data_IF_165055789531
#
_entry.id   IF_165055789531
#
_cell.length_a   1.000
_cell.length_b   1.000
_cell.length_c   1.000
_cell.angle_alpha   90.00
_cell.angle_beta   90.00
_cell.angle_gamma   90.00
#
_symmetry.space_group_name_H-M   'P 1'
#
loop_
_entity.id
_entity.type
_entity.pdbx_description
1 polymer ?
#
# COMPACT_ATOMS: atom_id res chain seq x y z
N UNK A 1 -3.66 24.31 -27.01
CA UNK A 1 -3.74 25.70 -26.31
C UNK A 1 -5.25 25.30 -25.05
N UNK A 2 -5.35 25.80 -23.91
CA UNK A 2 -6.44 25.31 -23.42
C UNK A 2 -7.18 26.90 -23.17
N UNK A 3 -8.46 26.81 -23.14
CA UNK A 3 -9.17 27.66 -23.32
C UNK A 3 -9.27 28.21 -21.48
N UNK A 4 -9.59 30.15 -21.41
CA UNK A 4 -9.50 30.15 -19.97
C UNK A 4 -10.84 29.88 -19.23
N UNK A 5 -11.93 29.67 -19.79
CA UNK A 5 -13.37 29.58 -19.55
C UNK A 5 -13.54 28.10 -19.15
N UNK A 6 -12.57 27.38 -19.69
CA UNK A 6 -12.62 25.37 -19.58
C UNK A 6 -12.20 25.50 -18.10
N UNK A 7 -10.57 26.05 -18.20
CA UNK A 7 -9.51 25.73 -17.20
C UNK A 7 -9.86 26.32 -15.92
N UNK A 8 -10.83 27.31 -16.08
CA UNK A 8 -11.13 28.01 -14.64
C UNK A 8 -12.39 27.32 -14.05
N UNK A 9 -13.41 26.50 -15.16
CA UNK A 9 -14.32 25.74 -14.59
C UNK A 9 -14.25 24.38 -13.64
N UNK A 10 -12.67 23.77 -14.35
CA UNK A 10 -12.24 22.79 -13.74
C UNK A 10 -11.45 22.68 -12.85
N UNK A 11 -10.61 23.65 -12.79
CA UNK A 11 -9.45 23.90 -11.59
C UNK A 11 -9.60 24.84 -11.36
N UNK A 12 -8.95 24.05 -9.69
CA UNK A 12 -9.09 25.04 -8.84
C UNK A 12 -7.48 26.09 -8.51
N UNK A 13 -6.65 25.40 -8.99
CA UNK A 13 -5.10 25.75 -9.46
C UNK A 13 -5.16 27.16 -10.26
N UNK A 14 -6.12 26.58 -11.47
CA UNK A 14 -5.97 27.51 -12.97
C UNK A 14 -6.81 28.88 -12.28
N UNK A 15 -7.67 28.87 -11.77
CA UNK A 15 -8.67 30.23 -11.11
C UNK A 15 -7.97 30.87 -10.34
N UNK A 16 -6.90 30.33 -9.30
CA UNK A 16 -6.15 30.90 -8.16
C UNK A 16 -5.16 31.70 -9.27
N UNK A 17 -4.53 31.08 -10.53
CA UNK A 17 -3.00 31.58 -11.15
C UNK A 17 -3.87 32.74 -11.48
N UNK A 18 -4.68 32.72 -12.54
CA UNK A 18 -5.52 33.63 -13.31
C UNK A 18 -5.84 34.63 -12.72
N UNK A 19 -6.59 34.53 -11.83
CA UNK A 19 -7.05 35.65 -10.44
C UNK A 19 -6.00 36.32 -9.93
N UNK A 20 -4.73 36.19 -9.79
CA UNK A 20 -3.21 36.41 -9.51
C UNK A 20 -3.20 37.24 -10.69
N UNK A 21 -3.22 37.25 -11.57
CA UNK A 21 -2.27 37.40 -12.75
C UNK A 21 -3.14 38.63 -13.41
N UNK A 22 -4.07 38.52 -13.74
CA UNK A 22 -5.24 39.70 -14.16
C UNK A 22 -5.33 40.86 -13.03
N UNK A 23 -5.37 40.47 -11.70
CA UNK A 23 -4.91 41.79 -11.12
C UNK A 23 -3.73 42.36 -10.98
N UNK A 24 -2.59 42.29 -11.35
CA UNK A 24 -0.92 42.57 -11.81
C UNK A 24 -1.19 43.24 -13.34
N UNK A 25 -1.87 42.56 -14.11
CA UNK A 25 -1.68 42.97 -15.20
C UNK A 25 -2.47 44.23 -15.75
N UNK A 26 -3.95 43.93 -15.19
CA UNK A 26 -5.46 44.85 -15.54
C UNK A 26 -5.68 44.47 -16.80
N UNK A 27 -5.16 42.77 -17.51
CA UNK A 27 -6.06 42.76 -18.94
C UNK A 27 -6.11 41.15 -18.98
N UNK A 28 -6.75 40.61 -19.62
CA UNK A 28 -6.94 39.11 -19.93
C UNK A 28 -5.21 38.63 -19.69
N UNK A 29 -5.26 37.61 -18.98
CA UNK A 29 -3.68 37.47 -19.31
C UNK A 29 -3.38 35.35 -19.61
N UNK A 30 -2.29 35.65 -20.81
CA UNK A 30 -1.90 34.46 -21.33
C UNK A 30 -0.91 33.63 -19.68
N UNK A 31 -1.09 32.27 -19.24
CA UNK A 31 -0.64 31.67 -17.91
C UNK A 31 0.54 30.57 -18.99
N UNK A 32 1.47 31.19 -18.72
CA UNK A 32 2.79 30.11 -19.17
C UNK A 32 3.12 29.50 -18.13
N UNK A 33 2.65 28.15 -18.16
CA UNK A 33 2.73 26.65 -16.92
C UNK A 33 3.99 25.69 -17.72
N UNK A 34 5.29 26.58 -17.10
CA UNK A 34 6.43 25.76 -17.57
C UNK A 34 6.88 24.70 -16.33
N UNK A 35 6.70 24.64 -15.36
CA UNK A 35 6.47 23.77 -14.30
C UNK A 35 6.38 22.09 -14.05
N UNK A 36 5.31 21.77 -15.36
CA UNK A 36 4.80 20.57 -16.17
C UNK A 36 5.85 19.55 -17.08
N UNK A 37 7.07 20.28 -17.13
CA UNK A 37 7.49 19.50 -17.90
C UNK A 37 8.16 18.26 -16.98
N UNK A 38 7.88 17.59 -15.74
CA UNK A 38 8.26 16.06 -15.15
C UNK A 38 7.41 15.75 -15.35
N UNK A 39 6.28 15.66 -16.23
CA UNK A 39 4.99 15.27 -16.33
C UNK A 39 5.17 14.22 -17.81
N UNK A 40 4.55 13.42 -18.18
CA UNK A 40 4.23 12.63 -19.82
C UNK A 40 3.77 13.74 -20.11
N UNK A 41 4.42 13.91 -21.20
CA UNK A 41 3.37 14.92 -22.49
C UNK A 41 1.75 14.34 -22.83
N UNK A 42 1.86 13.16 -22.66
CA UNK A 42 0.40 11.91 -22.91
C UNK A 42 -0.74 12.63 -22.00
N UNK A 43 0.22 12.07 -20.53
CA UNK A 43 -0.50 12.21 -19.71
C UNK A 43 -1.35 13.93 -18.98
N UNK A 44 -0.64 15.18 -19.52
CA UNK A 44 -0.70 16.67 -19.54
C UNK A 44 -2.08 16.36 -21.13
N UNK A 45 -1.92 15.75 -21.59
CA UNK A 45 -2.70 15.98 -22.99
C UNK A 45 -4.33 15.11 -23.02
N UNK A 46 -3.82 14.33 -22.29
CA UNK A 46 -4.98 13.09 -21.65
C UNK A 46 -5.81 14.48 -20.95
N UNK A 47 -5.45 14.81 -19.30
CA UNK A 47 -6.05 15.58 -18.91
C UNK A 47 -6.43 17.05 -19.50
N UNK A 48 -6.21 17.59 -20.21
CA UNK A 48 -6.52 18.51 -21.11
C UNK A 48 -7.62 18.28 -22.10
N UNK A 49 -7.78 16.82 -22.61
CA UNK A 49 -9.03 16.39 -23.44
C UNK A 49 -10.39 16.11 -22.87
N UNK A 50 -9.27 15.68 -20.90
CA UNK A 50 -10.54 15.57 -20.53
C UNK A 50 -11.37 16.25 -19.94
N UNK A 51 -10.83 17.97 -19.52
CA UNK A 51 -11.81 18.99 -19.25
C UNK A 51 -12.77 19.39 -20.56
N UNK A 52 -12.17 19.18 -22.08
CA UNK A 52 -13.22 19.59 -22.76
C UNK A 52 -14.48 18.51 -23.01
N UNK A 53 -13.71 17.31 -22.89
CA UNK A 53 -15.29 15.96 -22.88
C UNK A 53 -15.62 15.10 -22.32
N UNK A 54 -15.06 15.33 -20.66
CA UNK A 54 -15.41 14.48 -19.48
C UNK A 54 -15.15 13.60 -19.93
N UNK A 55 -14.30 12.78 -20.95
CA UNK A 55 -13.57 11.35 -21.17
C UNK A 55 -12.46 11.31 -20.43
N UNK A 56 -12.36 10.36 -19.83
CA UNK A 56 -10.54 10.47 -19.42
C UNK A 56 -10.20 8.67 -19.83
N UNK A 57 -9.96 8.61 -20.94
CA UNK A 57 -8.95 7.12 -21.20
C UNK A 57 -7.38 6.83 -20.95
N UNK A 58 -7.77 5.90 -19.95
CA UNK A 58 -6.35 5.34 -19.00
C UNK A 58 -6.47 3.97 -18.69
N UNK A 59 -5.39 3.85 -18.75
CA UNK A 59 -4.86 2.04 -18.02
C UNK A 59 -4.11 2.50 -16.88
N UNK A 60 -3.88 1.15 -16.16
CA UNK A 60 -3.97 1.50 -14.57
C UNK A 60 -2.78 1.67 -14.23
N UNK A 61 -1.59 1.30 -15.14
CA UNK A 61 -0.17 2.12 -15.01
C UNK A 61 -0.04 3.30 -15.25
N UNK A 62 -1.24 4.21 -15.98
CA UNK A 62 -1.28 5.54 -15.91
C UNK A 62 -1.88 6.33 -14.33
N UNK A 63 -2.35 5.50 -13.99
CA UNK A 63 -3.40 6.16 -13.11
C UNK A 63 -2.59 7.01 -11.98
N UNK A 64 -1.41 6.68 -11.57
CA UNK A 64 0.02 7.16 -10.61
C UNK A 64 -0.06 8.32 -10.89
N UNK A 65 0.35 8.51 -12.06
CA UNK A 65 0.97 9.84 -13.08
C UNK A 65 -0.42 10.96 -12.86
N UNK A 66 -1.25 10.54 -13.37
CA UNK A 66 -2.67 11.14 -13.70
C UNK A 66 -3.13 11.74 -11.84
N UNK A 67 -3.32 11.18 -11.02
CA UNK A 67 -3.66 11.26 -9.84
C UNK A 67 -2.58 12.30 -9.10
N UNK A 68 -1.43 12.45 -9.54
CA UNK A 68 0.01 13.09 -9.41
C UNK A 68 -0.54 14.64 -10.04
N UNK A 69 -1.17 14.89 -11.52
CA UNK A 69 -1.25 15.88 -12.22
C UNK A 69 -2.56 16.61 -11.64
N UNK A 70 -2.98 15.65 -11.34
CA UNK A 70 -4.85 15.98 -11.38
C UNK A 70 -4.51 16.54 -9.44
N UNK A 71 -3.88 16.31 -8.64
CA UNK A 71 -3.74 17.09 -7.40
C UNK A 71 -2.99 18.19 -7.56
N UNK A 72 -1.67 18.22 -8.16
CA UNK A 72 -1.15 19.43 -8.86
C UNK A 72 -1.90 20.62 -9.56
N UNK A 73 -2.79 20.03 -10.52
CA UNK A 73 -3.38 20.96 -10.38
C UNK A 73 -5.06 21.01 -10.38
N UNK A 74 -5.60 20.84 -9.15
CA UNK A 74 -6.47 20.97 -8.27
C UNK A 74 -7.89 20.29 -9.28
N UNK A 75 -7.70 18.91 -9.86
CA UNK A 75 -9.14 19.18 -10.60
C UNK A 75 -9.82 17.60 -9.82
N UNK A 76 -10.79 18.43 -9.12
CA UNK A 76 -11.39 17.26 -8.78
C UNK A 76 -12.25 16.09 -8.89
N UNK A 77 -13.11 16.91 -10.31
CA UNK A 77 -13.77 15.93 -11.48
C UNK A 77 -12.79 14.95 -11.76
N UNK A 78 -11.65 14.77 -12.12
CA UNK A 78 -11.10 13.87 -12.73
C UNK A 78 -10.38 13.10 -11.83
N UNK A 79 -10.19 13.59 -10.48
CA UNK A 79 -10.03 12.56 -9.50
C UNK A 79 -11.20 11.48 -9.37
N UNK A 80 -12.39 12.40 -9.17
CA UNK A 80 -13.63 11.20 -8.59
C UNK A 80 -13.90 10.26 -9.79
N UNK A 81 -13.59 10.50 -11.26
CA UNK A 81 -13.45 9.34 -12.12
C UNK A 81 -12.25 8.37 -12.26
N UNK A 82 -11.24 8.84 -11.61
CA UNK A 82 -10.07 7.99 -11.55
C UNK A 82 -10.70 7.10 -10.27
N UNK A 83 -11.09 7.42 -9.51
CA UNK A 83 -11.41 6.80 -8.41
C UNK A 83 -12.53 5.65 -8.36
N UNK A 84 -13.83 6.08 -9.39
CA UNK A 84 -14.53 5.28 -9.75
C UNK A 84 -14.36 3.77 -10.62
N UNK A 85 -12.96 4.66 -11.63
CA UNK A 85 -12.33 3.53 -12.11
C UNK A 85 -11.64 2.26 -11.69
N UNK A 86 -10.73 2.99 -10.48
CA UNK A 86 -9.92 1.84 -9.87
C UNK A 86 -10.79 1.24 -8.55
N UNK A 87 -12.33 1.48 -8.39
CA UNK A 87 -13.13 0.68 -7.55
C UNK A 87 -13.78 -0.42 -8.41
N UNK A 88 -13.98 0.04 -9.66
CA UNK A 88 -15.08 -1.00 -10.52
C UNK A 88 -13.34 -1.85 -11.29
N UNK A 89 -12.30 -1.33 -11.18
CA UNK A 89 -11.31 -2.12 -11.46
C UNK A 89 -10.77 -3.62 -10.41
N UNK A 90 -10.90 -3.12 -8.86
CA UNK A 90 -10.65 -3.22 -8.11
C UNK A 90 -11.48 -4.81 -7.61
N UNK A 91 -12.68 -4.42 -8.34
CA UNK A 91 -13.73 -5.74 -8.34
C UNK A 91 -13.07 -7.64 -8.98
N UNK A 92 -12.27 -6.76 -10.13
CA UNK A 92 -11.65 -7.81 -10.91
C UNK A 92 -10.51 -8.46 -10.26
N UNK A 93 -10.67 -9.36 -9.83
CA UNK A 93 -9.22 -10.08 -9.60
C UNK A 93 -8.29 -9.70 -10.05
N UNK A 94 -8.11 -10.06 -11.66
CA UNK A 94 -6.76 -9.20 -12.69
C UNK A 94 -5.98 -8.21 -12.01
N UNK A 95 -6.86 -6.76 -11.66
CA UNK A 95 -6.58 -6.07 -11.37
C UNK A 95 -6.51 -5.98 -10.29
N UNK A 96 -6.71 -6.36 -9.20
CA UNK A 96 -6.85 -6.26 -7.77
C UNK A 96 -5.77 -5.25 -6.95
N UNK A 97 -4.65 -6.73 -7.03
CA UNK A 97 -3.53 -6.18 -7.00
C UNK A 97 -2.64 -4.68 -7.23
N UNK A 98 -3.24 -4.46 -8.60
CA UNK A 98 -2.31 -3.10 -8.79
C UNK A 98 -2.97 -1.92 -8.24
N UNK A 99 -4.26 -2.09 -8.55
CA UNK A 99 -5.35 -0.74 -7.25
C UNK A 99 -5.28 -1.09 -6.32
N UNK A 100 -4.78 -2.05 -5.59
CA UNK A 100 -4.44 -1.99 -4.12
C UNK A 100 -2.92 -0.75 -3.76
N UNK A 101 -1.95 -1.81 -5.10
CA UNK A 101 -0.76 -0.64 -4.69
C UNK A 101 -0.65 0.43 -5.08
N UNK A 102 -1.68 0.86 -6.08
CA UNK A 102 -2.11 2.48 -6.30
C UNK A 102 -2.89 2.88 -5.05
N UNK A 103 -3.30 2.04 -4.49
CA UNK A 103 -3.85 2.47 -3.18
C UNK A 103 -3.24 3.31 -1.96
N UNK A 104 -2.41 2.32 -1.83
CA UNK A 104 -1.45 2.63 -1.05
C UNK A 104 0.17 3.35 -1.38
N UNK A 105 0.07 3.65 -2.21
CA UNK A 105 1.37 4.37 -3.00
C UNK A 105 1.35 5.92 -2.41
N UNK A 106 2.95 6.29 -1.71
CA UNK A 106 2.68 7.70 -1.18
C UNK A 106 1.97 9.17 -1.40
N UNK A 107 2.56 9.07 -2.58
CA UNK A 107 1.71 10.03 -3.66
C UNK A 107 0.14 9.67 -4.12
N UNK A 108 -0.63 8.94 -3.89
CA UNK A 108 -1.99 8.41 -4.02
C UNK A 108 -2.86 9.61 -3.21
N UNK A 109 -3.35 10.64 -3.81
CA UNK A 109 -4.57 11.03 -3.53
C UNK A 109 -6.04 10.67 -3.69
N UNK A 110 -6.03 9.46 -2.92
CA UNK A 110 -7.25 9.34 -3.53
C UNK A 110 -8.06 9.06 -1.86
N UNK A 111 -9.30 9.54 -1.67
CA UNK A 111 -10.11 8.91 -0.50
C UNK A 111 -9.92 8.07 0.19
N UNK A 112 -10.08 8.22 1.28
CA UNK A 112 -10.41 6.95 2.49
C UNK A 112 -11.17 6.05 1.62
N UNK A 113 -12.80 5.85 1.46
CA UNK A 113 -13.65 5.33 0.52
C UNK A 113 -13.11 4.86 -0.31
N UNK A 114 -12.11 5.16 -1.35
CA UNK A 114 -11.78 4.82 -2.41
C UNK A 114 -10.76 3.35 -1.46
N UNK A 115 -9.82 3.87 -0.71
CA UNK A 115 -9.13 3.06 0.15
C UNK A 115 -9.68 1.97 0.52
N UNK A 116 -10.65 2.13 1.23
CA UNK A 116 -11.24 1.14 2.15
C UNK A 116 -11.82 0.27 1.10
N UNK A 117 -12.65 0.83 -0.31
CA UNK A 117 -13.46 -0.22 -0.96
C UNK A 117 -11.98 -1.40 -1.46
N UNK A 118 -11.59 -0.54 -2.00
CA UNK A 118 -9.82 -1.81 -2.31
C UNK A 118 -9.46 -2.67 -1.39
N UNK A 119 -9.11 -2.00 -0.13
CA UNK A 119 -9.00 -2.88 0.83
C UNK A 119 -9.89 -4.30 1.29
N UNK A 120 -11.64 -4.05 1.09
CA UNK A 120 -12.19 -5.04 0.99
C UNK A 120 -12.49 -5.63 0.27
N UNK A 121 -11.79 -5.71 -0.92
CA UNK A 121 -11.46 -6.63 -1.93
C UNK A 121 -10.46 -7.50 -1.73
N UNK A 122 -9.43 -6.85 -1.24
CA UNK A 122 -8.00 -7.41 -1.25
C UNK A 122 -8.44 -8.22 0.28
N UNK A 123 -9.19 -8.04 1.37
CA UNK A 123 -9.26 -9.05 2.30
C UNK A 123 -10.56 -9.99 2.19
N UNK A 124 -11.26 -10.01 1.06
CA UNK A 124 -11.97 -10.89 1.24
C UNK A 124 -11.74 -12.10 0.10
N UNK A 125 -10.53 -11.52 -0.75
CA UNK A 125 -9.40 -12.40 -1.12
C UNK A 125 -8.43 -12.84 -0.96
N UNK A 126 -8.07 -12.58 0.33
CA UNK A 126 -6.56 -12.77 1.08
C UNK A 126 -5.68 -13.62 0.45
N UNK A 127 -5.98 -14.82 0.41
CA UNK A 127 -5.72 -16.32 0.02
C UNK A 127 -5.27 -15.91 -1.53
N UNK A 128 -6.28 -16.04 -1.88
CA UNK A 128 -5.41 -15.59 -3.43
C UNK A 128 -4.54 -14.41 -3.95
N UNK A 129 -5.06 -13.68 -2.93
CA UNK A 129 -4.19 -12.04 -3.01
C UNK A 129 -2.33 -12.53 -2.79
N UNK A 130 -2.74 -13.22 -1.25
CA UNK A 130 -1.41 -13.71 -1.27
C UNK A 130 -0.50 -14.66 -1.93
N UNK A 131 -1.59 -15.68 -2.50
CA UNK A 131 -1.00 -16.65 -3.60
C UNK A 131 -0.58 -16.45 -4.91
N UNK A 132 -0.81 -15.16 -5.32
CA UNK A 132 -0.38 -14.60 -6.93
C UNK A 132 1.05 -13.85 -6.63
N UNK A 133 1.28 -14.52 -7.74
CA UNK A 133 2.70 -14.27 -7.70
C UNK A 133 3.26 -12.65 -8.23
N UNK A 134 2.15 -12.14 -8.38
CA UNK A 134 2.65 -10.54 -8.45
C UNK A 134 2.86 -10.10 -7.24
N UNK A 135 2.26 -10.72 -6.19
CA UNK A 135 2.10 -10.15 -4.95
C UNK A 135 3.60 -9.64 -4.31
N UNK A 136 4.38 -10.48 -4.85
CA UNK A 136 5.96 -10.24 -4.35
C UNK A 136 6.27 -9.00 -5.50
N UNK A 137 5.54 -8.22 -6.49
CA UNK A 137 5.73 -7.18 -7.18
C UNK A 137 4.84 -6.06 -6.41
N UNK A 138 4.50 -6.27 -5.41
CA UNK A 138 3.91 -4.71 -4.62
C UNK A 138 5.17 -3.92 -3.79
N UNK A 139 4.54 -2.54 -4.17
CA UNK A 139 5.49 -1.96 -2.79
C UNK A 139 5.38 -2.81 -1.49
N UNK A 140 6.72 -2.78 -0.94
CA UNK A 140 6.55 -2.91 0.35
C UNK A 140 5.51 -2.16 1.43
N UNK A 141 5.60 -0.84 0.85
CA UNK A 141 4.45 0.15 1.69
C UNK A 141 2.68 0.03 1.23
N UNK A 142 2.30 -1.20 0.12
CA UNK A 142 1.13 -1.81 0.17
C UNK A 142 1.03 -3.11 0.98
N UNK A 143 2.45 -3.80 0.98
CA UNK A 143 2.33 -5.19 1.63
C UNK A 143 1.90 -5.13 3.31
N UNK A 144 2.64 -3.89 3.76
CA UNK A 144 2.95 -3.43 5.24
C UNK A 144 1.16 -2.83 5.24
N UNK A 145 0.92 -1.81 4.81
CA UNK A 145 -0.18 -1.22 4.71
C UNK A 145 -1.34 -2.59 4.75
N UNK A 146 -1.69 -3.85 4.53
CA UNK A 146 -2.25 -4.82 4.87
C UNK A 146 -2.33 -5.41 6.29
N UNK A 147 -0.82 -5.93 5.94
CA UNK A 147 -0.42 -7.05 7.20
C UNK A 147 -0.70 -5.74 8.50
N UNK A 148 -0.54 -4.23 8.58
CA UNK A 148 -1.07 -3.78 9.69
C UNK A 148 -2.36 -3.88 9.94
N UNK A 149 -3.32 -4.42 9.07
CA UNK A 149 -4.74 -4.34 9.70
C UNK A 149 -5.04 -5.09 10.92
N UNK A 150 -5.91 -4.69 11.37
CA UNK A 150 -6.51 -5.20 13.15
C UNK A 150 -7.55 -6.29 12.46
N UNK A 151 -8.21 -6.27 11.29
CA UNK A 151 -9.37 -7.24 10.45
C UNK A 151 -8.50 -8.54 9.93
N UNK A 152 -7.05 -8.26 9.48
CA UNK A 152 -6.73 -9.52 9.03
C UNK A 152 -7.36 -10.61 9.08
N UNK A 153 -8.01 -11.94 7.93
CA UNK A 153 -8.31 -13.07 8.59
C UNK A 153 -7.22 -14.02 8.61
N UNK A 154 -6.49 -13.81 9.73
CA UNK A 154 -5.55 -14.99 10.51
C UNK A 154 -6.22 -15.55 11.22
N UNK A 155 -5.38 -16.82 12.18
CA UNK A 155 -5.46 -17.50 12.45
C UNK A 155 -4.63 -16.94 13.93
N UNK A 156 -3.31 -16.47 13.67
CA UNK A 156 -2.62 -15.71 14.90
C UNK A 156 -1.40 -14.92 13.94
N UNK A 157 -1.01 -13.88 14.77
CA UNK A 157 0.28 -13.15 14.42
C UNK A 157 1.46 -14.25 14.10
N UNK A 158 1.60 -15.64 14.35
CA UNK A 158 2.21 -16.39 13.18
C UNK A 158 1.73 -16.32 11.99
N UNK A 159 1.01 -16.24 11.59
CA UNK A 159 0.32 -15.86 10.08
C UNK A 159 0.62 -15.07 9.43
N UNK A 160 0.48 -13.66 10.29
CA UNK A 160 1.21 -12.49 9.97
C UNK A 160 2.33 -12.73 9.34
N UNK A 161 3.27 -13.18 10.40
CA UNK A 161 5.01 -13.40 9.89
C UNK A 161 4.83 -13.96 8.46
N UNK A 162 4.26 -15.16 8.63
CA UNK A 162 4.35 -16.34 7.49
C UNK A 162 4.29 -15.02 6.19
N UNK A 163 2.85 -14.79 6.25
CA UNK A 163 2.71 -14.05 5.05
C UNK A 163 3.78 -13.23 4.64
N UNK A 164 4.65 -12.45 5.47
CA UNK A 164 5.39 -11.35 5.49
C UNK A 164 6.72 -11.94 5.12
N UNK A 165 7.34 -13.13 5.55
CA UNK A 165 8.30 -14.30 5.39
C UNK A 165 7.92 -14.35 3.42
N UNK A 166 6.82 -15.26 3.14
CA UNK A 166 6.58 -15.59 1.71
C UNK A 166 6.66 -14.34 1.07
N UNK A 167 6.37 -12.98 1.00
CA UNK A 167 6.60 -11.95 0.46
C UNK A 167 8.47 -11.50 0.10
N UNK A 168 9.06 -11.67 1.12
CA UNK A 168 10.45 -11.49 1.39
C UNK A 168 10.77 -12.47 0.58
N UNK A 169 10.52 -13.81 0.75
CA UNK A 169 11.65 -15.22 -0.08
C UNK A 169 10.60 -15.21 -2.04
N UNK A 170 9.89 -14.45 -2.11
CA UNK A 170 9.82 -14.63 -3.64
C UNK A 170 10.31 -12.86 -3.98
N UNK A 171 10.90 -12.13 -3.65
CA UNK A 171 11.84 -11.30 -3.97
C UNK A 171 13.04 -11.42 -3.58
N UNK A 172 13.35 -12.73 -3.71
CA UNK A 172 15.09 -12.91 -2.54
C UNK A 172 15.56 -12.10 -2.10
N UNK A 173 14.79 -11.38 -1.27
CA UNK A 173 15.40 -10.44 0.04
C UNK A 173 15.46 -9.01 -1.12
N UNK A 174 15.75 -8.70 -1.86
CA UNK A 174 15.74 -7.67 -2.42
C UNK A 174 15.20 -6.72 -2.54
N UNK A 175 15.54 -5.55 -2.35
CA UNK A 175 14.81 -4.39 -2.04
C UNK A 175 13.62 -4.43 -0.74
N UNK A 176 14.10 -5.26 0.23
CA UNK A 176 13.15 -5.29 1.19
C UNK A 176 13.86 -4.88 2.70
N UNK A 177 13.05 -3.56 2.80
CA UNK A 177 13.75 -3.46 4.44
C UNK A 177 13.03 -4.64 5.38
N UNK A 178 13.69 -5.09 5.71
CA UNK A 178 13.34 -6.59 6.64
C UNK A 178 12.75 -5.77 8.36
N UNK A 179 13.65 -5.12 8.76
CA UNK A 179 13.36 -4.57 9.70
C UNK A 179 11.78 -3.83 9.78
N UNK A 180 11.00 -2.74 8.97
CA UNK A 180 10.18 -2.23 9.02
C UNK A 180 8.86 -3.36 8.74
N UNK A 181 9.29 -4.16 7.93
CA UNK A 181 8.44 -5.58 7.37
C UNK A 181 7.92 -6.40 8.45
N UNK A 182 9.31 -6.78 9.68
CA UNK A 182 8.93 -7.51 10.96
C UNK A 182 7.99 -6.59 11.64
N UNK A 183 8.58 -4.93 11.71
CA UNK A 183 7.45 -4.26 12.55
C UNK A 183 6.36 -4.40 12.25
N UNK A 184 5.60 -4.95 11.21
CA UNK A 184 4.35 -5.20 11.50
C UNK A 184 3.54 -6.38 12.03
N UNK A 185 4.51 -7.65 12.42
CA UNK A 185 4.13 -8.39 13.67
C UNK A 185 4.15 -7.64 14.90
N UNK A 186 2.80 -8.39 15.87
CA UNK A 186 2.88 -7.74 16.91
C UNK A 186 3.54 -9.09 17.79
N UNK A 187 4.43 -8.62 18.50
CA UNK A 187 5.45 -9.27 19.58
C UNK A 187 4.75 -9.72 21.34
N UNK A 188 4.02 -9.01 21.37
CA UNK A 188 3.22 -9.37 22.56
C UNK A 188 2.16 -10.46 22.69
N UNK A 189 2.09 -11.53 21.77
CA UNK A 189 1.60 -12.41 21.45
C UNK A 189 1.36 -13.67 21.84
N UNK A 190 2.23 -14.01 22.89
CA UNK A 190 2.39 -14.90 24.75
C UNK A 190 3.75 -15.72 23.80
N UNK A 191 3.99 -16.74 24.97
CA UNK A 191 5.07 -17.36 24.75
C UNK A 191 5.10 -18.13 23.37
N UNK A 192 4.30 -19.32 23.44
CA UNK A 192 3.96 -20.02 22.45
C UNK A 192 3.70 -20.10 21.23
N UNK A 193 3.08 -18.44 21.10
CA UNK A 193 3.47 -18.36 19.67
C UNK A 193 4.43 -17.72 19.10
N UNK A 194 5.51 -17.08 20.35
CA UNK A 194 7.09 -16.12 19.67
C UNK A 194 7.98 -17.47 19.84
N UNK A 195 7.61 -19.13 20.27
CA UNK A 195 8.56 -20.09 20.25
C UNK A 195 8.23 -20.82 18.85
N UNK A 196 6.85 -20.99 17.98
CA UNK A 196 6.59 -20.90 16.57
C UNK A 196 7.32 -19.88 15.47
N UNK A 197 7.24 -18.96 16.04
CA UNK A 197 7.85 -17.39 15.13
C UNK A 197 8.99 -17.89 15.14
N UNK A 198 9.94 -18.32 16.34
CA UNK A 198 11.29 -18.70 16.29
C UNK A 198 11.80 -19.64 15.30
N UNK A 199 10.80 -21.18 15.90
CA UNK A 199 11.14 -22.07 14.91
C UNK A 199 10.90 -21.60 13.16
N UNK A 200 10.24 -21.08 12.60
CA UNK A 200 9.77 -20.53 11.70
C UNK A 200 11.04 -19.91 11.02
N UNK A 201 11.52 -18.26 11.73
CA UNK A 201 12.79 -18.12 11.69
C UNK A 201 13.82 -18.86 11.48
N UNK A 202 14.46 -19.87 12.51
CA UNK A 202 15.51 -20.65 12.24
C UNK A 202 15.36 -21.69 10.60
N UNK A 203 14.75 -21.98 10.25
CA UNK A 203 13.83 -22.48 8.85
C UNK A 203 14.63 -21.86 8.09
N UNK A 204 14.71 -20.40 7.85
CA UNK A 204 14.74 -19.35 7.02
C UNK A 204 16.57 -19.41 6.79
N UNK A 205 17.09 -19.91 7.60
CA UNK A 205 18.25 -19.71 8.01
C UNK A 205 18.94 -18.47 7.29
N UNK A 206 18.38 -17.08 7.51
CA UNK A 206 19.15 -15.91 7.49
C UNK A 206 19.35 -15.45 8.98
N UNK A 207 20.29 -14.37 8.96
CA UNK A 207 21.08 -14.16 9.72
C UNK A 207 20.33 -12.56 10.18
N UNK A 208 20.66 -11.83 8.83
CA UNK A 208 20.09 -10.52 9.26
C UNK A 208 18.18 -10.36 9.55
N UNK A 209 17.83 -11.68 8.97
CA UNK A 209 16.43 -11.92 9.62
C UNK A 209 16.05 -12.53 11.23
N UNK A 210 17.15 -13.21 11.19
CA UNK A 210 17.09 -13.29 13.24
C UNK A 210 17.34 -12.32 13.58
N UNK A 211 18.39 -11.38 13.37
CA UNK A 211 18.85 -10.20 14.11
C UNK A 211 17.51 -9.22 14.32
N UNK A 212 16.57 -9.32 13.39
CA UNK A 212 15.67 -8.37 13.15
C UNK A 212 14.51 -8.78 13.98
N UNK A 213 14.34 -10.16 13.61
CA UNK A 213 13.13 -10.69 14.52
C UNK A 213 13.43 -10.69 16.42
N UNK A 214 15.07 -11.02 16.90
CA UNK A 214 14.93 -10.78 18.23
C UNK A 214 15.42 -9.17 18.56
N UNK A 215 15.36 -8.03 17.92
CA UNK A 215 14.99 -6.80 17.98
C UNK A 215 13.72 -6.43 18.41
N UNK A 216 12.51 -7.01 17.82
CA UNK A 216 11.58 -6.85 17.42
C UNK A 216 10.84 -7.56 18.99
N UNK A 217 11.04 -8.70 19.29
CA UNK A 217 10.49 -9.82 20.37
C UNK A 217 11.30 -9.21 21.53
N UNK A 218 12.64 -8.19 21.69
CA UNK A 218 12.80 -7.96 22.84
C UNK A 218 12.03 -6.49 22.70
N UNK A 219 11.95 -5.91 21.54
CA UNK A 219 11.08 -4.63 22.19
C UNK A 219 9.53 -5.18 22.54
N UNK A 220 9.34 -6.23 21.93
CA UNK A 220 7.44 -6.51 22.22
C UNK A 220 7.33 -6.81 23.88
N UNK A 221 8.39 -7.51 23.81
CA UNK A 221 8.17 -8.24 25.72
C UNK A 221 8.56 -6.72 26.56
N UNK A 222 9.71 -5.92 25.87
CA UNK A 222 9.56 -4.72 27.15
C UNK A 222 8.23 -3.94 26.58
N UNK A 223 7.15 -3.81 26.13
CA UNK A 223 6.54 -2.80 25.93
C UNK A 223 5.11 -3.65 26.70
N UNK A 224 5.25 -4.98 26.82
CA UNK A 224 4.42 -5.81 27.73
C UNK A 224 4.93 -5.54 29.24
N UNK A 225 6.31 -5.85 29.68
CA UNK A 225 6.49 -5.57 31.08
C UNK A 225 5.86 -4.16 31.14
N UNK A 226 6.90 -2.86 30.92
CA UNK A 226 6.18 -1.85 31.18
C UNK A 226 4.49 -1.10 31.12
N UNK A 227 3.73 -2.05 30.54
CA UNK A 227 2.41 -1.82 31.23
C UNK A 227 2.26 -2.46 32.27
N UNK A 228 2.84 -3.72 32.44
CA UNK A 228 1.96 -4.98 34.08
C UNK A 228 2.84 -3.87 34.95
N UNK A 229 4.05 -3.19 35.27
CA UNK A 229 5.14 -2.76 35.75
C UNK A 229 5.38 -1.61 36.49
N UNK A 230 4.79 -0.65 35.23
CA UNK A 230 4.81 0.70 35.95
C UNK A 230 4.32 1.46 35.01
N UNK A 231 2.95 1.61 35.06
CA UNK A 231 1.72 2.86 34.70
C UNK A 231 1.83 4.35 34.07
N UNK A 232 2.68 4.53 34.74
CA UNK A 232 3.44 5.76 34.95
C UNK A 232 4.82 6.38 34.13
N UNK A 233 5.22 4.97 33.47
CA UNK A 233 6.47 5.70 32.47
C UNK A 233 5.94 5.95 31.30
N UNK A 234 6.49 6.67 31.27
CA UNK A 234 6.57 8.22 29.80
C UNK A 234 7.64 7.47 28.71
N UNK A 235 7.41 7.27 27.57
CA UNK A 235 6.43 7.83 26.66
C UNK A 235 5.62 6.00 27.11
N UNK A 236 4.32 5.90 27.36
CA UNK A 236 3.19 5.35 27.27
C UNK A 236 3.21 4.26 25.83
N UNK A 237 3.63 3.08 25.65
CA UNK A 237 3.65 1.98 25.03
C UNK A 237 2.28 2.00 24.33
N UNK A 238 2.15 2.07 23.28
CA UNK A 238 1.07 2.09 22.04
C UNK A 238 0.81 -0.04 22.03
N UNK A 239 0.65 -0.12 23.03
CA UNK A 239 0.36 -1.80 22.92
C UNK A 239 -1.13 -2.11 21.93
N UNK A 240 -1.08 -2.74 20.91
CA UNK A 240 -2.14 -3.09 19.61
C UNK A 240 -2.47 -4.40 20.65
N UNK A 241 -3.97 -4.83 20.50
CA UNK A 241 -4.15 -6.60 20.74
C UNK A 241 -3.43 -7.48 19.53
N UNK A 242 -3.41 -8.57 20.16
CA UNK A 242 -2.86 -9.30 19.14
C UNK A 242 -3.90 -9.59 18.03
N UNK A 243 -3.82 -9.99 17.16
CA UNK A 243 -4.59 -10.66 15.86
C UNK A 243 -4.56 -12.02 15.60
N UNK A 244 -6.26 -12.29 15.14
CA UNK A 244 -6.29 -13.60 14.68
C UNK A 244 -7.31 -13.94 15.06
N UNK A 245 -8.39 -15.19 14.32
CA UNK A 245 -9.22 -15.84 15.09
C UNK A 245 -8.60 -17.70 15.36
N UNK A 246 -8.86 -17.91 15.65
CA UNK A 246 -8.90 -19.61 16.32
C UNK A 246 -8.96 -20.09 15.55
N UNK A 247 -10.45 -20.03 14.58
CA UNK A 247 -11.18 -20.43 13.82
C UNK A 247 -11.13 -19.97 12.53
N UNK A 248 -10.28 -19.18 12.09
CA UNK A 248 -9.71 -18.93 10.79
C UNK A 248 -9.32 -20.09 9.76
N UNK A 249 -9.62 -19.85 8.75
CA UNK A 249 -9.26 -20.74 7.69
C UNK A 249 -7.97 -20.42 6.86
N UNK A 250 -6.75 -20.96 7.28
CA UNK A 250 -5.51 -20.48 7.20
C UNK A 250 -4.14 -21.43 7.05
N UNK A 251 -4.75 -22.38 6.46
CA UNK A 251 -4.48 -23.65 6.43
C UNK A 251 -3.11 -23.70 5.30
N UNK A 252 -3.96 -22.79 4.38
CA UNK A 252 -2.77 -22.49 3.01
C UNK A 252 -1.88 -21.88 3.46
N UNK A 253 -1.73 -20.93 4.40
CA UNK A 253 -0.62 -20.34 4.99
C UNK A 253 0.55 -20.92 4.99
N UNK A 254 0.40 -22.28 6.25
CA UNK A 254 1.44 -23.32 6.41
C UNK A 254 1.82 -24.30 5.27
N UNK A 255 0.45 -24.24 4.41
CA UNK A 255 1.53 -25.21 3.06
C UNK A 255 2.15 -24.26 2.87
N UNK A 256 1.88 -23.29 2.14
CA UNK A 256 2.47 -22.22 1.29
C UNK A 256 4.08 -21.88 1.94
N UNK A 257 3.85 -21.51 2.89
CA UNK A 257 5.02 -20.93 3.70
C UNK A 257 5.97 -22.55 3.77
N UNK A 258 5.99 -23.43 4.41
CA UNK A 258 6.81 -24.43 4.28
C UNK A 258 7.15 -25.23 3.09
N UNK A 259 6.20 -25.10 1.84
CA UNK A 259 6.59 -25.55 0.13
C UNK A 259 7.96 -24.27 0.13
N UNK A 260 7.97 -22.75 0.35
CA UNK A 260 9.12 -22.03 -0.31
C UNK A 260 10.65 -22.66 0.77
N UNK A 261 10.35 -22.40 1.55
CA UNK A 261 11.34 -23.32 2.30
C UNK A 261 12.11 -24.58 2.36
N UNK A 262 11.10 -25.39 1.43
CA UNK A 262 12.02 -26.86 0.42
C UNK A 262 13.10 -26.24 -0.69
N UNK A 263 14.06 -26.54 -0.80
CA UNK A 263 14.82 -26.21 -1.77
C UNK A 263 13.90 -26.65 -2.86
N UNK A 264 13.87 -26.29 -4.21
CA UNK A 264 13.42 -26.61 -5.39
C UNK A 264 14.10 -28.07 -5.60
N UNK A 265 13.43 -28.80 -5.61
CA UNK A 265 14.58 -30.14 -5.79
C UNK A 265 14.23 -30.07 -7.51
N UNK A 266 15.02 -29.48 -8.19
CA UNK A 266 14.80 -29.76 -9.70
C UNK A 266 15.00 -30.68 -10.04
N UNK A 267 14.04 -30.85 -10.70
CA UNK A 267 13.65 -32.53 -11.26
C UNK A 267 14.87 -33.06 -12.30
N UNK A 268 15.55 -33.14 -11.67
CA UNK A 268 16.85 -34.28 -12.73
C UNK A 268 16.06 -34.62 -13.78
N UNK A 269 16.04 -34.30 -15.05
CA UNK A 269 15.95 -35.38 -16.00
C UNK A 269 16.51 -34.32 -17.48
#
# INVERSE_FOLDING_TARGET
MLHSEIALAHSGYFRRQYSSEMKTQNRPATLNINYLTNYDANAVRRMINFLYTGILPCSLAEIPELLALCCKLQVPSMRSIIEKFIIQKAAEYNSLLDCWNISCHRQSDLSLRTKDFVLNYVMRSLEKAVLDVRFSQLDQGAVEALLKRDSLPVRSECDVLRIALMYYFRRDGQDVNMQSLLNVVRYNCGNETLIRMRQDILCVNDEELRFCFEQNCAYGLWQTECHLYDPNIWPKPEILPVRGKPNADCDWINVHFYSLLQPITEPYR
#
